data_IF_360533324231
#
_entry.id   IF_360533324231
#
_cell.length_a   1.000
_cell.length_b   1.000
_cell.length_c   1.000
_cell.angle_alpha   90.00
_cell.angle_beta   90.00
_cell.angle_gamma   90.00
#
_symmetry.space_group_name_H-M   'P 1'
#
loop_
_entity.id
_entity.type
_entity.pdbx_description
1 polymer ?
#
# COMPACT_ATOMS: atom_id res chain seq x y z
N UNK A 1 25.28 28.95 -2.65
CA UNK A 1 25.25 27.89 -2.60
C UNK A 1 23.76 27.97 -2.78
N UNK A 2 23.81 26.86 -3.77
CA UNK A 2 22.20 26.55 -4.66
C UNK A 2 22.11 25.58 -3.29
N UNK A 3 20.69 25.90 -2.88
CA UNK A 3 19.97 24.60 -1.97
C UNK A 3 19.00 23.66 -3.78
N UNK A 4 19.50 22.37 -3.87
CA UNK A 4 18.76 21.82 -4.48
C UNK A 4 17.82 21.36 -3.31
N UNK A 5 16.45 21.85 -4.21
CA UNK A 5 14.65 21.52 -3.89
C UNK A 5 14.89 19.85 -4.10
N UNK A 6 14.88 18.85 -2.85
CA UNK A 6 14.32 16.90 -3.50
C UNK A 6 12.98 17.43 -3.32
N UNK A 7 12.57 17.67 -4.80
CA UNK A 7 11.22 17.54 -5.07
C UNK A 7 10.30 15.66 -4.23
N UNK A 8 9.87 16.03 -3.28
CA UNK A 8 9.26 15.66 -2.37
C UNK A 8 7.57 15.02 -3.09
N UNK A 9 8.23 14.29 -3.63
CA UNK A 9 6.70 13.34 -4.89
C UNK A 9 6.53 12.55 -3.25
N UNK A 10 5.57 13.07 -2.40
CA UNK A 10 5.10 12.62 -1.60
C UNK A 10 3.47 11.58 -2.48
N UNK A 11 3.31 10.52 -2.42
CA UNK A 11 2.21 10.21 -3.19
C UNK A 11 1.18 10.53 -2.10
N UNK A 12 0.52 11.66 -2.41
CA UNK A 12 -0.79 11.57 -1.53
C UNK A 12 -2.09 10.43 -1.88
N UNK A 13 -1.65 9.41 -0.59
CA UNK A 13 -2.72 8.67 -1.21
C UNK A 13 -3.94 8.82 0.48
N UNK A 14 -4.84 9.70 -0.47
CA UNK A 14 -5.95 10.27 0.00
C UNK A 14 -7.14 9.60 0.95
N UNK A 15 -7.24 8.15 0.94
CA UNK A 15 -8.02 7.41 1.46
C UNK A 15 -6.88 6.31 1.97
N UNK A 16 -6.63 6.78 3.46
CA UNK A 16 -7.22 5.48 4.57
C UNK A 16 -8.80 5.16 4.96
N UNK A 17 -9.68 4.27 3.78
CA UNK A 17 -10.79 4.19 4.18
C UNK A 17 -10.93 3.11 5.41
N UNK A 18 -11.85 3.47 6.51
CA UNK A 18 -12.44 2.65 7.38
C UNK A 18 -13.31 2.87 7.18
N UNK A 19 -14.57 2.05 6.34
CA UNK A 19 -15.54 2.86 6.22
C UNK A 19 -16.70 1.59 7.00
N UNK A 20 -17.13 2.09 8.20
CA UNK A 20 -18.40 1.38 9.23
C UNK A 20 -19.44 1.79 8.77
N UNK A 21 -20.53 1.08 8.17
CA UNK A 21 -21.83 1.20 7.63
C UNK A 21 -23.04 1.01 8.96
N UNK A 22 -23.69 1.96 9.08
CA UNK A 22 -24.73 1.75 10.05
C UNK A 22 -25.37 0.21 9.60
N UNK A 23 -25.47 -0.92 10.53
CA UNK A 23 -26.04 -1.94 10.07
C UNK A 23 -26.38 -2.39 12.34
N UNK A 24 -27.29 -2.89 12.38
CA UNK A 24 -28.56 -3.59 13.08
C UNK A 24 -27.18 -4.99 13.72
N UNK A 25 -26.18 -4.94 14.74
CA UNK A 25 -25.42 -6.00 14.77
C UNK A 25 -26.43 -7.29 15.00
N UNK A 26 -26.00 -8.26 13.95
CA UNK A 26 -26.62 -9.18 14.09
C UNK A 26 -25.88 -10.42 13.77
N UNK A 27 -25.24 -11.26 14.53
CA UNK A 27 -24.81 -12.23 14.78
C UNK A 27 -23.33 -12.17 14.50
N UNK A 28 -22.54 -13.13 15.52
CA UNK A 28 -21.29 -12.98 15.66
C UNK A 28 -19.80 -12.39 14.66
N UNK A 29 -18.94 -11.61 15.42
CA UNK A 29 -18.16 -10.85 14.88
C UNK A 29 -16.98 -12.40 14.66
N UNK A 30 -17.23 -13.07 14.77
CA UNK A 30 -16.58 -14.43 14.95
C UNK A 30 -15.76 -15.12 13.57
N UNK A 31 -15.90 -14.49 12.32
CA UNK A 31 -15.42 -15.33 11.17
C UNK A 31 -14.24 -13.72 10.40
N UNK A 32 -14.02 -13.01 11.20
CA UNK A 32 -12.37 -11.81 11.53
C UNK A 32 -11.64 -12.02 11.96
N UNK A 33 -10.24 -12.76 10.78
CA UNK A 33 -9.02 -12.91 11.60
C UNK A 33 -8.57 -11.87 11.50
N UNK A 34 -6.90 -11.63 12.16
CA UNK A 34 -6.11 -10.91 11.82
C UNK A 34 -4.79 -11.53 12.01
N UNK A 35 -3.83 -10.85 11.20
CA UNK A 35 -2.13 -11.98 11.88
C UNK A 35 -1.44 -10.50 11.50
N UNK A 36 -0.44 -10.95 12.40
CA UNK A 36 1.04 -10.09 12.64
C UNK A 36 2.11 -10.23 11.16
N UNK A 37 2.13 -9.76 10.40
CA UNK A 37 2.95 -10.10 9.03
C UNK A 37 4.54 -9.97 9.65
N UNK A 38 4.87 -8.77 10.37
CA UNK A 38 5.83 -8.82 11.57
C UNK A 38 6.37 -10.07 11.34
N UNK A 39 5.83 -10.94 12.29
CA UNK A 39 6.05 -11.84 13.11
C UNK A 39 6.59 -12.78 12.39
N UNK A 40 5.61 -13.08 10.95
CA UNK A 40 6.16 -14.30 9.72
C UNK A 40 7.39 -13.62 9.23
N UNK A 41 7.63 -12.36 8.92
CA UNK A 41 8.81 -11.95 8.11
C UNK A 41 9.84 -11.99 9.33
N UNK A 42 10.13 -12.20 10.33
CA UNK A 42 11.13 -12.17 11.14
C UNK A 42 11.04 -14.01 11.76
N UNK A 43 10.55 -14.86 10.61
CA UNK A 43 10.96 -16.23 10.86
C UNK A 43 12.36 -16.49 10.40
N UNK A 44 13.20 -18.05 10.71
CA UNK A 44 15.03 -17.97 10.43
C UNK A 44 14.68 -17.92 9.17
N UNK A 45 13.50 -18.75 8.10
CA UNK A 45 13.31 -18.94 6.89
C UNK A 45 14.01 -17.49 5.83
N UNK A 46 12.90 -16.52 6.36
CA UNK A 46 12.68 -15.29 5.75
C UNK A 46 14.08 -14.36 6.37
N UNK A 47 15.04 -14.47 7.74
CA UNK A 47 16.27 -14.17 7.97
C UNK A 47 16.86 -15.20 6.98
N UNK A 48 17.17 -16.13 6.82
CA UNK A 48 17.96 -16.87 6.02
C UNK A 48 18.20 -16.28 4.14
N UNK A 49 17.02 -15.85 3.80
CA UNK A 49 16.86 -15.78 2.28
C UNK A 49 17.47 -14.18 2.32
N UNK A 50 17.02 -13.63 3.36
CA UNK A 50 17.56 -11.90 3.53
C UNK A 50 19.10 -12.33 3.29
N UNK A 51 19.74 -12.83 4.53
CA UNK A 51 21.41 -13.00 4.19
C UNK A 51 21.82 -13.43 2.89
N UNK A 52 21.20 -14.29 2.22
CA UNK A 52 21.91 -15.23 0.93
C UNK A 52 21.66 -13.69 0.15
N UNK A 53 20.32 -13.06 -0.29
CA UNK A 53 20.02 -12.28 -1.04
C UNK A 53 21.15 -11.23 -0.88
N UNK A 54 21.88 -10.39 0.45
CA UNK A 54 22.36 -9.53 0.62
C UNK A 54 23.66 -9.83 0.18
N UNK A 55 24.52 -11.23 0.42
CA UNK A 55 25.49 -11.83 0.15
C UNK A 55 25.55 -11.76 -1.54
N UNK A 56 24.66 -12.52 -1.97
CA UNK A 56 24.41 -12.23 -3.62
C UNK A 56 24.78 -10.76 -4.26
N UNK A 57 23.73 -10.35 -3.67
CA UNK A 57 23.55 -8.66 -4.30
C UNK A 57 25.16 -7.72 -4.38
N UNK A 58 25.92 -8.30 -2.79
CA UNK A 58 27.15 -7.60 -3.00
C UNK A 58 27.84 -8.30 -4.10
N UNK A 59 28.16 -9.96 -4.51
CA UNK A 59 28.65 -9.84 -5.52
C UNK A 59 28.64 -9.80 -7.48
N UNK A 60 26.63 -9.72 -7.24
CA UNK A 60 26.24 -9.07 -8.29
C UNK A 60 26.91 -7.36 -8.61
N UNK A 61 27.16 -6.55 -7.56
CA UNK A 61 27.76 -5.28 -7.50
C UNK A 61 29.22 -5.19 -7.55
N UNK A 62 29.88 -6.02 -7.15
CA UNK A 62 30.83 -6.18 -7.95
C UNK A 62 31.55 -6.69 -9.40
N UNK A 63 30.36 -7.51 -9.72
CA UNK A 63 30.37 -7.90 -10.93
C UNK A 63 29.99 -6.91 -12.05
N UNK A 64 28.99 -6.01 -11.39
CA UNK A 64 28.34 -4.78 -12.55
C UNK A 64 29.91 -3.91 -12.22
N UNK A 65 30.11 -3.42 -10.92
CA UNK A 65 31.28 -2.47 -11.54
C UNK A 65 32.69 -2.50 -12.04
N UNK A 66 33.37 -4.12 -12.10
CA UNK A 66 34.20 -4.53 -12.94
C UNK A 66 33.85 -4.00 -14.71
N UNK A 67 32.28 -5.01 -15.00
CA UNK A 67 31.81 -4.67 -16.26
C UNK A 67 31.69 -3.40 -16.63
N UNK A 68 31.05 -2.39 -15.95
CA UNK A 68 30.91 -0.98 -15.98
C UNK A 68 32.29 -0.25 -16.43
N UNK A 69 33.42 -0.28 -15.57
CA UNK A 69 35.06 -0.44 -15.85
C UNK A 69 35.51 -0.74 -17.28
N UNK A 70 34.99 -1.44 -17.65
CA UNK A 70 34.89 -2.24 -19.35
C UNK A 70 34.32 -1.45 -20.09
N UNK A 71 33.17 -1.15 -19.73
CA UNK A 71 31.98 -0.79 -20.76
C UNK A 71 32.49 0.76 -21.07
N UNK A 72 32.64 1.31 -22.90
CA UNK A 72 32.72 2.74 -23.27
C UNK A 72 32.17 3.38 -23.99
N UNK A 73 30.99 2.56 -23.96
CA UNK A 73 29.54 3.23 -25.24
C UNK A 73 28.49 3.22 -24.27
N UNK A 74 27.28 4.30 -24.27
CA UNK A 74 26.42 4.18 -23.72
C UNK A 74 25.25 3.11 -23.75
N UNK A 75 24.98 2.55 -24.83
CA UNK A 75 24.11 1.71 -24.99
C UNK A 75 24.54 0.65 -24.18
N UNK A 76 25.57 0.12 -24.18
CA UNK A 76 26.31 -1.31 -23.17
C UNK A 76 26.02 -0.63 -22.06
N UNK A 77 26.66 0.38 -21.71
CA UNK A 77 26.45 1.01 -19.80
C UNK A 77 24.81 0.39 -19.56
N UNK A 78 23.99 1.03 -20.36
CA UNK A 78 22.39 0.96 -20.09
C UNK A 78 22.09 -0.56 -20.10
N UNK A 79 22.67 -1.10 -21.26
CA UNK A 79 22.11 -2.54 -20.73
C UNK A 79 22.76 -3.66 -19.84
N UNK A 80 23.90 -3.20 -19.44
CA UNK A 80 24.78 -3.83 -18.10
C UNK A 80 24.01 -3.70 -17.18
N UNK A 81 23.71 -1.50 -17.05
CA UNK A 81 22.35 -1.49 -16.14
C UNK A 81 21.36 -2.38 -15.92
N UNK A 82 20.50 -2.52 -17.11
CA UNK A 82 19.24 -3.37 -17.17
C UNK A 82 19.39 -4.65 -16.84
N UNK A 83 20.55 -5.06 -16.96
CA UNK A 83 20.79 -6.81 -16.67
C UNK A 83 20.98 -6.92 -15.92
N UNK A 84 21.66 -5.98 -14.55
CA UNK A 84 21.89 -6.08 -13.44
C UNK A 84 20.77 -5.71 -12.35
N UNK A 85 19.80 -4.86 -13.08
CA UNK A 85 18.67 -4.82 -12.42
C UNK A 85 17.66 -5.74 -12.16
N UNK A 86 17.72 -6.43 -13.49
CA UNK A 86 16.79 -8.04 -13.34
C UNK A 86 17.25 -8.67 -12.72
N UNK A 87 18.51 -9.03 -12.56
CA UNK A 87 19.39 -10.17 -11.89
C UNK A 87 18.81 -10.22 -10.77
N UNK A 88 19.11 -8.78 -9.68
CA UNK A 88 18.64 -8.36 -9.00
C UNK A 88 17.16 -8.50 -8.12
N UNK A 89 16.16 -8.58 -8.89
CA UNK A 89 15.15 -8.46 -9.11
C UNK A 89 14.44 -9.82 -8.95
N UNK A 90 15.18 -10.76 -10.34
CA UNK A 90 15.21 -12.24 -10.04
C UNK A 90 15.55 -13.01 -9.46
N UNK A 91 16.83 -12.95 -8.58
CA UNK A 91 17.34 -13.21 -7.34
C UNK A 91 16.78 -13.13 -5.92
N UNK A 92 15.67 -11.45 -5.87
CA UNK A 92 14.54 -11.07 -4.92
C UNK A 92 13.57 -12.44 -4.88
N UNK A 93 13.11 -12.33 -6.11
CA UNK A 93 12.13 -13.07 -6.70
C UNK A 93 12.25 -14.59 -6.18
N UNK A 94 13.45 -15.26 -6.46
CA UNK A 94 13.36 -16.32 -6.47
C UNK A 94 13.71 -16.88 -5.27
N UNK A 95 13.91 -15.96 -4.22
CA UNK A 95 14.37 -16.37 -2.67
C UNK A 95 13.49 -16.23 -1.79
N UNK A 96 12.20 -14.60 -1.96
CA UNK A 96 11.06 -14.87 -1.29
C UNK A 96 10.16 -15.55 -1.90
N UNK A 97 10.08 -15.34 -3.04
CA UNK A 97 8.47 -16.20 -3.76
C UNK A 97 8.20 -17.10 -3.42
N UNK A 98 9.11 -18.47 -2.87
CA UNK A 98 8.53 -19.52 -2.05
C UNK A 98 7.92 -19.25 -0.94
N UNK A 99 8.84 -18.02 -0.24
CA UNK A 99 8.32 -18.20 1.09
C UNK A 99 7.02 -17.18 1.22
N UNK A 100 6.48 -16.29 0.42
CA UNK A 100 5.11 -16.09 0.48
C UNK A 100 4.77 -16.53 -0.21
N UNK A 101 4.45 -17.58 -0.70
CA UNK A 101 3.60 -18.20 -1.15
C UNK A 101 3.36 -19.12 0.08
N UNK A 102 4.29 -19.33 0.72
CA UNK A 102 4.12 -20.76 1.87
C UNK A 102 3.32 -19.85 3.23
N UNK A 103 3.66 -18.71 3.21
CA UNK A 103 3.24 -17.71 4.31
C UNK A 103 1.21 -17.48 3.81
N UNK A 104 0.68 -17.18 2.42
CA UNK A 104 0.05 -17.30 1.89
C UNK A 104 -0.50 -18.09 2.41
N UNK A 105 -0.43 -19.45 2.06
CA UNK A 105 -0.66 -20.61 2.00
C UNK A 105 -1.06 -21.20 3.14
N UNK A 106 -0.34 -20.92 4.01
CA UNK A 106 -0.74 -21.18 5.48
C UNK A 106 -1.87 -20.44 6.40
N UNK A 107 -2.06 -18.68 5.69
CA UNK A 107 -2.93 -17.97 6.19
C UNK A 107 -3.96 -18.53 5.63
N UNK A 108 -4.48 -18.68 4.42
CA UNK A 108 -5.21 -19.12 3.73
C UNK A 108 -5.70 -20.76 4.58
N UNK A 109 -4.85 -21.74 4.96
CA UNK A 109 -5.19 -22.78 5.55
C UNK A 109 -6.04 -22.75 6.74
N UNK A 110 -5.18 -22.00 7.54
CA UNK A 110 -5.79 -21.72 9.13
C UNK A 110 -6.81 -20.75 9.17
N UNK A 111 -7.27 -20.06 7.98
CA UNK A 111 -8.15 -19.22 7.62
C UNK A 111 -9.44 -19.94 7.80
N UNK A 112 -9.32 -21.38 6.78
CA UNK A 112 -10.39 -22.48 6.70
C UNK A 112 -10.58 -22.88 7.58
N UNK A 113 -9.78 -23.83 8.50
CA UNK A 113 -9.66 -24.41 9.76
C UNK A 113 -10.44 -23.51 10.55
N UNK A 114 -10.17 -22.18 10.24
CA UNK A 114 -10.71 -21.41 11.68
C UNK A 114 -12.06 -21.00 11.20
N UNK A 115 -12.73 -21.42 10.03
CA UNK A 115 -13.99 -20.64 9.17
C UNK A 115 -13.72 -19.17 9.42
N UNK A 116 -12.63 -18.66 9.15
CA UNK A 116 -12.57 -16.96 8.93
C UNK A 116 -13.01 -16.92 7.61
N UNK A 117 -13.73 -15.47 6.87
CA UNK A 117 -13.66 -14.96 5.53
C UNK A 117 -13.19 -13.70 5.14
N UNK A 118 -12.12 -13.30 6.16
CA UNK A 118 -11.39 -12.48 5.97
C UNK A 118 -10.21 -12.47 6.98
N UNK A 119 -8.99 -12.32 6.68
CA UNK A 119 -7.86 -11.72 7.77
C UNK A 119 -6.86 -10.78 7.09
N UNK A 120 -7.26 -9.82 7.82
CA UNK A 120 -6.64 -8.58 7.87
C UNK A 120 -4.81 -8.54 8.94
N UNK A 121 -4.14 -7.12 8.23
CA UNK A 121 -2.91 -7.15 8.87
C UNK A 121 -3.46 -6.89 10.01
N UNK A 122 -2.85 -7.13 11.33
CA UNK A 122 -2.73 -6.74 12.64
C UNK A 122 -2.53 -5.11 13.46
N UNK A 123 -1.76 -4.17 12.06
CA UNK A 123 -1.50 -2.84 12.29
C UNK A 123 -2.77 -2.23 12.32
N UNK A 124 -3.74 -2.62 11.72
CA UNK A 124 -4.77 -1.73 11.35
C UNK A 124 -6.29 -2.48 12.37
N UNK A 125 -5.78 -3.41 13.25
CA UNK A 125 -6.90 -3.83 14.40
C UNK A 125 -6.22 -2.79 15.50
N UNK A 126 -7.74 -2.43 16.19
CA UNK A 126 -7.21 -2.04 17.25
C UNK A 126 -8.02 -2.71 18.49
N UNK A 127 -9.18 -3.66 18.16
CA UNK A 127 -9.60 -4.04 18.92
C UNK A 127 -10.84 -5.37 18.04
N UNK A 128 -11.08 -6.52 18.77
CA UNK A 128 -11.33 -7.63 18.41
C UNK A 128 -11.06 -8.58 16.85
N UNK A 129 -11.73 -9.11 16.35
CA UNK A 129 -11.17 -10.39 15.68
C UNK A 129 -10.01 -11.43 16.42
N UNK A 130 -9.71 -12.56 15.33
CA UNK A 130 -9.05 -13.91 15.95
C UNK A 130 -7.71 -13.50 15.58
N UNK A 131 -6.82 -13.88 16.58
CA UNK A 131 -5.42 -13.49 16.40
C UNK A 131 -4.67 -14.99 15.72
N UNK A 132 -5.00 -15.35 14.44
CA UNK A 132 -3.70 -16.29 13.46
C UNK A 132 -2.74 -16.55 13.80
N UNK A 133 -2.02 -15.52 13.97
CA UNK A 133 -0.62 -14.89 14.20
C UNK A 133 0.44 -16.56 14.66
N UNK A 134 -0.29 -17.23 15.62
CA UNK A 134 0.51 -18.78 16.41
C UNK A 134 0.55 -19.54 15.27
N UNK A 135 -1.14 -20.04 14.94
CA UNK A 135 -1.27 -20.79 14.10
C UNK A 135 -0.72 -20.73 12.81
N UNK A 136 -0.24 -19.21 12.14
CA UNK A 136 0.27 -19.06 10.70
C UNK A 136 1.23 -19.53 10.97
N UNK A 137 2.67 -18.67 12.01
CA UNK A 137 3.76 -18.91 12.52
C UNK A 137 4.30 -20.82 12.39
N UNK A 138 3.15 -21.56 13.38
CA UNK A 138 3.69 -23.09 13.32
C UNK A 138 3.41 -23.39 12.12
N UNK A 139 2.49 -23.21 11.30
CA UNK A 139 2.18 -23.87 9.96
C UNK A 139 3.19 -23.32 8.45
N UNK A 140 3.58 -22.13 8.90
CA UNK A 140 4.70 -21.68 7.89
C UNK A 140 6.31 -22.20 8.62
N UNK A 141 6.05 -22.36 9.64
CA UNK A 141 7.42 -23.24 10.69
C UNK A 141 7.69 -24.61 10.47
N UNK A 142 6.81 -25.23 10.15
CA UNK A 142 6.35 -26.61 10.26
C UNK A 142 6.59 -27.81 9.00
N UNK A 143 7.46 -29.06 9.32
CA UNK A 143 7.81 -29.70 7.65
C UNK A 143 6.46 -29.88 6.95
N UNK A 144 6.46 -29.97 5.91
CA UNK A 144 5.72 -30.00 4.49
C UNK A 144 5.09 -28.58 4.00
N UNK A 145 4.63 -28.81 3.09
CA UNK A 145 3.99 -27.33 2.20
C UNK A 145 2.51 -27.06 2.47
N UNK A 146 2.06 -26.24 3.20
CA UNK A 146 0.85 -25.93 3.70
C UNK A 146 -0.11 -26.00 2.48
N UNK A 147 -1.38 -27.21 2.94
CA UNK A 147 -2.45 -27.52 2.15
C UNK A 147 -3.13 -26.15 1.21
N UNK A 148 -3.13 -26.18 0.90
CA UNK A 148 -3.95 -24.75 -0.68
C UNK A 148 -5.18 -25.58 -0.02
N UNK A 149 -6.34 -24.56 0.85
CA UNK A 149 -7.76 -24.76 0.58
C UNK A 149 -8.02 -25.50 -0.66
N UNK A 150 -8.75 -25.97 -0.66
CA UNK A 150 -9.71 -26.54 -2.37
C UNK A 150 -10.74 -25.53 -2.69
N UNK A 151 -11.17 -24.70 -1.69
CA UNK A 151 -12.25 -23.53 -1.59
C UNK A 151 -11.67 -22.71 -2.09
N UNK A 152 -12.09 -21.39 -2.46
CA UNK A 152 -12.20 -19.99 -2.29
C UNK A 152 -13.21 -19.58 -1.10
N UNK A 153 -12.56 -18.65 -0.18
CA UNK A 153 -12.98 -18.18 0.68
C UNK A 153 -14.57 -18.04 1.13
N UNK A 154 -15.47 -18.25 1.95
CA UNK A 154 -16.80 -17.75 1.33
C UNK A 154 -16.56 -16.05 1.92
N UNK A 155 -17.93 -15.75 0.74
CA UNK A 155 -17.90 -14.36 0.87
C UNK A 155 -18.02 -13.38 1.91
N UNK A 156 -16.94 -12.39 2.43
CA UNK A 156 -17.36 -11.71 3.64
C UNK A 156 -17.85 -11.06 4.08
N UNK A 157 -18.86 -10.28 5.22
CA UNK A 157 -19.58 -9.56 5.34
C UNK A 157 -18.47 -7.92 5.62
N UNK A 158 -17.19 -8.28 4.68
CA UNK A 158 -15.80 -7.25 4.99
C UNK A 158 -15.80 -7.46 3.63
N UNK A 159 -16.08 -6.01 2.84
CA UNK A 159 -15.16 -5.79 1.44
C UNK A 159 -14.21 -5.30 1.72
N UNK A 160 -12.90 -4.67 0.69
CA UNK A 160 -12.65 -4.32 -0.01
C UNK A 160 -12.23 -3.91 -1.09
N UNK A 161 -11.88 -2.74 -1.17
CA UNK A 161 -11.68 -1.71 -2.25
C UNK A 161 -10.15 -1.68 -2.59
N UNK A 162 -9.87 -1.39 -4.01
CA UNK A 162 -8.38 -0.98 -4.50
C UNK A 162 -8.51 0.37 -5.09
N UNK A 163 -7.46 1.16 -3.77
CA UNK A 163 -7.48 2.85 -3.79
C UNK A 163 -7.06 2.85 -5.08
N UNK A 164 -5.92 2.32 -6.06
CA UNK A 164 -5.10 2.56 -7.00
C UNK A 164 -6.24 2.39 -8.17
N UNK A 165 -7.04 1.63 -8.30
CA UNK A 165 -8.31 2.11 -9.32
C UNK A 165 -9.25 2.81 -9.01
N UNK A 166 -9.32 3.14 -7.71
CA UNK A 166 -10.35 4.24 -7.72
C UNK A 166 -9.78 5.76 -7.91
N UNK A 167 -8.84 5.98 -7.56
CA UNK A 167 -7.61 7.22 -7.63
C UNK A 167 -7.48 7.11 -9.30
N UNK A 168 -7.72 6.14 -10.43
CA UNK A 168 -7.55 6.59 -11.75
C UNK A 168 -9.11 6.67 -12.47
N UNK A 169 -10.17 6.87 -11.17
CA UNK A 169 -11.18 6.98 -12.26
C UNK A 169 -11.72 8.65 -12.88
N UNK A 170 -11.74 8.70 -13.52
CA UNK A 170 -11.54 10.48 -14.33
C UNK A 170 -12.03 11.47 -13.30
N UNK A 171 -12.79 11.41 -12.52
CA UNK A 171 -13.06 12.50 -11.46
C UNK A 171 -12.23 12.62 -10.02
N UNK A 172 -11.47 11.53 -9.78
CA UNK A 172 -10.78 11.69 -8.52
C UNK A 172 -9.84 11.95 -9.25
N UNK A 173 -9.02 11.45 -10.27
CA UNK A 173 -7.47 12.03 -10.96
C UNK A 173 -7.96 13.55 -11.98
N UNK A 174 -9.05 13.40 -12.24
CA UNK A 174 -9.00 15.32 -12.21
C UNK A 174 -8.83 16.21 -10.79
N UNK A 175 -9.12 15.80 -10.05
CA UNK A 175 -9.22 16.88 -8.84
C UNK A 175 -7.86 16.50 -8.53
N UNK A 176 -7.16 15.36 -8.15
CA UNK A 176 -5.95 15.05 -8.11
C UNK A 176 -5.20 15.94 -8.78
N UNK A 177 -5.29 16.14 -10.41
CA UNK A 177 -4.28 16.52 -11.55
C UNK A 177 -4.28 18.26 -10.93
N UNK A 178 -5.70 18.73 -10.48
CA UNK A 178 -5.72 20.39 -10.27
C UNK A 178 -5.24 20.68 -8.89
N UNK A 179 -5.36 19.60 -7.95
CA UNK A 179 -4.39 19.92 -6.42
C UNK A 179 -2.52 20.18 -6.95
N UNK A 180 -1.94 19.37 -7.84
CA UNK A 180 -0.68 19.00 -7.94
C UNK A 180 -0.64 20.17 -8.73
N UNK A 181 -1.41 20.58 -9.74
CA UNK A 181 -0.35 22.21 -10.64
C UNK A 181 -1.10 23.44 -9.26
N UNK A 182 -1.42 23.20 -8.68
CA UNK A 182 -1.74 24.35 -7.78
C UNK A 182 -0.80 24.23 -6.78
N UNK A 183 -0.40 23.10 -6.16
CA UNK A 183 0.92 22.82 -5.13
C UNK A 183 2.20 23.52 -6.73
N UNK A 184 2.82 23.27 -7.48
CA UNK A 184 3.72 23.48 -8.25
C UNK A 184 3.54 24.98 -8.32
N UNK A 185 2.61 25.87 -8.54
CA UNK A 185 2.16 26.97 -8.60
C UNK A 185 2.41 27.99 -7.61
N UNK A 186 2.05 27.45 -6.59
CA UNK A 186 2.38 27.40 -5.00
C UNK A 186 3.96 27.78 -4.57
N UNK A 187 4.45 26.62 -4.94
CA UNK A 187 5.71 26.57 -4.75
C UNK A 187 6.35 27.74 -5.43
N UNK A 188 6.48 27.90 -6.42
CA UNK A 188 7.06 28.77 -7.07
C UNK A 188 6.59 30.46 -7.11
N UNK A 189 5.04 30.62 -6.43
CA UNK A 189 4.81 31.78 -6.15
C UNK A 189 5.65 32.14 -4.61
N UNK A 190 5.66 31.14 -3.67
CA UNK A 190 6.24 31.24 -2.23
C UNK A 190 7.81 31.56 -2.88
N UNK A 191 8.87 30.69 -3.14
CA UNK A 191 9.79 30.76 -3.86
C UNK A 191 9.95 32.01 -4.10
N UNK A 192 9.30 33.01 -5.56
CA UNK A 192 9.70 34.07 -5.05
C UNK A 192 9.61 35.18 -4.56
N UNK A 193 8.40 35.12 -3.03
CA UNK A 193 8.07 35.99 -2.69
C UNK A 193 9.26 35.77 -1.44
N UNK A 194 9.89 34.69 -1.07
CA UNK A 194 10.88 34.28 -0.28
C UNK A 194 11.98 35.37 -0.67
N UNK A 195 12.51 35.21 -2.17
CA UNK A 195 13.76 35.67 -2.41
C UNK A 195 13.67 37.20 -2.23
N UNK A 196 12.76 37.87 -2.11
CA UNK A 196 12.11 39.21 -2.03
C UNK A 196 11.70 39.54 -0.55
N UNK A 197 11.75 39.02 0.43
CA UNK A 197 11.83 38.76 2.04
C UNK A 197 13.24 39.59 2.32
N UNK A 198 12.74 40.43 3.28
CA UNK A 198 13.98 41.64 4.18
C UNK A 198 14.11 40.95 5.08
N UNK A 199 13.57 40.20 5.61
CA UNK A 199 14.06 39.59 7.03
C UNK A 199 13.10 38.37 7.32
N UNK A 200 14.05 37.69 8.52
CA UNK A 200 13.10 36.73 8.94
C UNK A 200 11.75 36.13 9.31
N UNK A 201 11.49 37.14 9.87
CA UNK A 201 9.82 37.84 10.21
C UNK A 201 9.36 37.38 9.17
N UNK A 202 9.33 38.30 8.02
CA UNK A 202 8.63 38.41 6.76
C UNK A 202 8.83 36.77 6.11
N UNK A 203 10.12 35.96 6.40
CA UNK A 203 9.73 34.63 5.61
C UNK A 203 9.45 33.72 6.05
N UNK A 204 8.89 33.16 7.91
CA UNK A 204 8.34 33.15 8.28
C UNK A 204 6.68 33.42 7.95
N UNK A 205 6.24 34.78 7.92
CA UNK A 205 4.76 35.00 7.95
C UNK A 205 4.32 34.39 6.69
N UNK A 206 5.38 34.62 5.58
CA UNK A 206 5.27 33.29 4.16
C UNK A 206 5.16 32.07 4.07
N UNK A 207 5.86 31.59 4.59
CA UNK A 207 5.90 30.13 5.01
C UNK A 207 4.54 29.59 5.91
N UNK A 208 4.21 30.38 6.58
CA UNK A 208 3.12 30.07 7.56
C UNK A 208 1.93 30.16 6.81
N UNK A 209 1.48 31.35 6.07
CA UNK A 209 0.43 31.53 4.87
C UNK A 209 0.46 30.46 3.72
N UNK A 210 1.51 30.22 2.72
CA UNK A 210 1.87 29.70 2.61
C UNK A 210 1.40 27.44 2.62
N UNK A 211 1.36 27.52 3.45
CA UNK A 211 1.20 26.02 4.43
C UNK A 211 -0.45 26.41 4.70
N UNK A 212 -0.58 26.91 5.36
CA UNK A 212 -2.40 27.63 5.33
C UNK A 212 -3.01 27.67 3.64
N UNK A 213 -2.83 28.14 3.03
CA UNK A 213 -3.53 27.65 1.62
C UNK A 213 -3.44 27.01 0.99
N UNK A 214 -1.97 25.72 1.15
CA UNK A 214 -2.11 24.66 0.64
C UNK A 214 -3.70 23.70 1.05
N UNK A 215 -3.44 23.60 2.80
CA UNK A 215 -3.96 23.35 3.61
C UNK A 215 -6.03 23.23 2.74
N UNK A 216 -5.89 24.48 2.81
CA UNK A 216 -7.25 25.07 2.48
C UNK A 216 -7.55 24.83 0.71
N UNK A 217 -6.83 24.58 -0.07
CA UNK A 217 -7.28 24.37 -1.37
C UNK A 217 -7.19 22.66 -1.58
N UNK A 218 -6.69 22.10 -0.61
CA UNK A 218 -6.90 20.78 -0.54
C UNK A 218 -8.00 20.01 -0.10
N UNK A 219 -8.71 21.11 1.06
CA UNK A 219 -9.80 20.86 1.59
C UNK A 219 -10.87 20.79 0.13
N UNK A 220 -10.61 22.10 -0.33
CA UNK A 220 -11.34 22.41 -1.22
C UNK A 220 -11.70 21.58 -2.51
N UNK A 221 -10.46 21.40 -3.41
CA UNK A 221 -10.51 20.37 -4.37
C UNK A 221 -10.50 19.35 -4.01
N UNK A 222 -10.55 18.33 -3.00
CA UNK A 222 -10.33 17.31 -2.91
C UNK A 222 -11.81 16.62 -1.87
N UNK A 223 -12.01 17.48 -1.05
CA UNK A 223 -12.97 17.14 -0.31
C UNK A 223 -14.19 16.65 -0.12
N UNK A 224 -14.83 17.26 -1.40
CA UNK A 224 -16.05 16.71 -2.27
C UNK A 224 -15.86 15.49 -2.78
N UNK A 225 -14.81 15.28 -3.79
CA UNK A 225 -14.28 14.13 -4.40
C UNK A 225 -14.29 12.91 -3.20
N UNK A 226 -13.52 13.39 -2.12
CA UNK A 226 -13.59 12.07 -1.10
C UNK A 226 -14.98 11.84 -0.21
N UNK A 227 -15.97 13.15 -0.31
CA UNK A 227 -16.95 12.67 0.29
C UNK A 227 -17.96 11.80 -0.59
N UNK A 228 -17.81 12.80 -1.59
CA UNK A 228 -18.86 11.50 -3.16
C UNK A 228 -18.42 10.25 -2.92
N UNK A 229 -16.79 9.79 -2.64
CA UNK A 229 -16.18 8.45 -2.86
C UNK A 229 -16.73 7.63 -1.26
N UNK A 230 -16.52 8.22 -0.50
CA UNK A 230 -17.29 7.53 0.66
C UNK A 230 -18.89 7.44 0.13
N UNK A 231 -19.76 8.02 0.17
CA UNK A 231 -20.73 7.59 -0.19
C UNK A 231 -21.19 6.63 -0.91
N UNK A 232 -20.99 6.38 -1.84
CA UNK A 232 -20.65 5.54 -3.31
C UNK A 232 -20.29 4.52 -2.31
N UNK A 233 -19.31 4.67 -1.52
CA UNK A 233 -18.47 3.19 -0.97
C UNK A 233 -20.17 2.85 0.06
N UNK A 234 -20.69 4.04 0.61
CA UNK A 234 -21.28 3.38 1.92
C UNK A 234 -22.52 2.69 1.10
N UNK A 235 -22.88 3.23 -0.17
CA UNK A 235 -23.99 2.32 -0.79
C UNK A 235 -23.65 1.29 -1.26
N UNK A 236 -22.72 0.78 -2.04
CA UNK A 236 -22.50 -0.18 -2.35
C UNK A 236 -22.17 -1.23 -1.34
N UNK A 237 -21.64 -1.22 -0.29
CA UNK A 237 -21.47 -1.66 1.30
C UNK A 237 -23.02 -2.32 1.37
N UNK A 238 -24.13 -1.42 2.23
CA UNK A 238 -25.09 -1.29 2.23
C UNK A 238 -26.11 -2.45 1.43
N UNK A 239 -26.08 -2.19 -0.39
CA UNK A 239 -26.42 -2.75 -1.35
C UNK A 239 -25.66 -4.29 -1.21
N UNK A 240 -24.69 -4.64 -1.14
CA UNK A 240 -24.16 -6.20 -1.19
C UNK A 240 -23.77 -6.42 0.54
N UNK A 241 -24.54 -5.63 1.12
CA UNK A 241 -24.38 -6.30 3.02
C UNK A 241 -23.46 -6.08 4.07
N UNK A 242 -22.54 -5.55 3.22
CA UNK A 242 -21.11 -5.18 3.89
C UNK A 242 -21.61 -4.60 4.81
N UNK A 243 -20.51 -4.83 6.36
CA UNK A 243 -20.24 -4.26 7.28
C UNK A 243 -19.60 -3.12 7.26
N UNK A 244 -18.49 -3.99 6.78
CA UNK A 244 -16.86 -2.86 6.98
C UNK A 244 -17.01 -3.03 5.31
N UNK A 245 -16.04 -1.88 4.83
CA UNK A 245 -15.27 -1.48 3.63
C UNK A 245 -13.34 -0.87 4.64
N UNK A 246 -12.75 -2.28 3.48
CA UNK A 246 -11.34 -1.75 4.30
C UNK A 246 -10.24 -1.21 2.77
N UNK A 247 -9.00 -1.01 2.99
CA UNK A 247 -8.49 -0.57 1.56
C UNK A 247 -7.54 -2.30 0.98
N UNK A 248 -7.96 -2.43 0.05
CA UNK A 248 -6.90 -3.82 -0.45
C UNK A 248 -5.30 -4.05 -0.03
N UNK A 249 -4.57 -2.79 0.29
CA UNK A 249 -3.37 -3.20 1.12
C UNK A 249 -3.09 -3.06 2.49
N UNK A 250 -4.84 -3.22 3.03
CA UNK A 250 -4.59 -4.00 4.72
C UNK A 250 -5.32 -5.18 4.85
N UNK A 251 -5.71 -6.01 3.39
CA UNK A 251 -6.18 -7.26 3.40
C UNK A 251 -5.03 -8.48 2.87
N UNK A 252 -4.82 -9.62 3.76
CA UNK A 252 -4.10 -10.45 3.04
C UNK A 252 -4.60 -11.78 2.86
N UNK A 253 -5.95 -12.13 3.56
CA UNK A 253 -6.51 -12.95 2.55
C UNK A 253 -8.25 -12.78 2.69
N UNK A 254 -9.52 -13.61 1.99
CA UNK A 254 -10.98 -13.38 1.85
C UNK A 254 -11.06 -11.99 1.84
N UNK A 255 -12.27 -11.82 2.35
CA UNK A 255 -13.25 -10.47 2.00
C UNK A 255 -13.80 -10.51 0.24
N UNK A 256 -14.75 -9.28 0.45
CA UNK A 256 -15.18 -9.32 -0.75
C UNK A 256 -14.90 -7.92 -1.51
N UNK A 257 -14.77 -8.65 -2.65
CA UNK A 257 -13.90 -7.36 -3.58
C UNK A 257 -15.42 -6.54 -4.06
N UNK A 258 -15.17 -4.78 -3.62
CA UNK A 258 -16.10 -4.00 -4.55
C UNK A 258 -15.78 -3.28 -5.32
N UNK A 259 -14.66 -3.27 -5.48
CA UNK A 259 -13.84 -2.38 -6.36
C UNK A 259 -14.30 -1.91 -7.53
N UNK A 260 -14.51 -3.04 -8.83
CA UNK A 260 -15.42 -2.61 -9.48
C UNK A 260 -17.01 -1.90 -9.47
N UNK A 261 -17.63 -2.54 -8.81
CA UNK A 261 -18.97 -1.62 -8.16
C UNK A 261 -19.08 -0.23 -8.09
N UNK A 262 -18.03 0.07 -7.21
CA UNK A 262 -17.30 1.58 -6.96
C UNK A 262 -16.79 2.16 -7.93
N UNK A 263 -15.92 1.46 -8.68
CA UNK A 263 -15.16 2.15 -9.81
C UNK A 263 -16.46 2.47 -10.86
N UNK A 264 -17.40 1.83 -11.02
CA UNK A 264 -18.72 2.22 -11.80
C UNK A 264 -19.22 3.08 -11.46
N UNK A 265 -19.73 3.38 -10.22
CA UNK A 265 -20.57 4.23 -9.36
C UNK A 265 -19.86 5.57 -10.09
N UNK A 266 -18.32 5.63 -9.73
CA UNK A 266 -17.97 6.28 -9.82
C UNK A 266 -17.35 7.40 -10.75
N UNK A 267 -17.68 6.71 -11.96
CA UNK A 267 -18.09 7.41 -13.19
C UNK A 267 -18.48 8.17 -14.06
#
# INVERSE_FOLDING_TARGET
MTPTIKTLAGTLGLLACLVAAPAALGSDVSDIGYVDEAAIGRLPAFESAQKQFNDERQSLEQSFEAQMKTVKSSADQQRVQQDFQQRIAQRQQALFGPLFARAQTAIASVAANRSLTVVVDKRIILFGGLDITKDVVELVSGPGVPVTPVNTPPPSNVGYIDQGALDQTPRIKAAQDRFVVYRQDEEKRLQAQLSQAKSDDQRRVLLKRSYAELDQQQQQLLGPVIQETQNVISAVAKKRGLLLVVDQASRVYGGTDVTADVVSALK
#
